data_IF_673818303669
#
_entry.id   IF_673818303669
#
_cell.length_a   1.000
_cell.length_b   1.000
_cell.length_c   1.000
_cell.angle_alpha   90.00
_cell.angle_beta   90.00
_cell.angle_gamma   90.00
#
_symmetry.space_group_name_H-M   'P 1'
#
loop_
_entity.id
_entity.type
_entity.pdbx_description
1 polymer ?
#
# COMPACT_ATOMS: atom_id res chain seq x y z
N UNK A 1 14.12 0.63 -3.01
CA UNK A 1 14.70 -0.92 -2.40
C UNK A 1 14.76 -1.60 -2.96
N UNK A 2 15.61 -2.34 -3.81
CA UNK A 2 16.43 -3.18 -4.68
C UNK A 2 15.97 -2.97 -6.30
N UNK A 3 15.70 -1.69 -6.28
CA UNK A 3 15.53 -0.95 -7.50
C UNK A 3 14.24 -0.72 -7.68
N UNK A 4 13.43 -1.04 -7.03
CA UNK A 4 12.05 -0.65 -6.88
C UNK A 4 11.27 1.03 -5.95
N UNK A 5 10.76 1.43 -6.83
CA UNK A 5 10.61 2.66 -6.12
C UNK A 5 9.21 2.41 -4.96
N UNK A 6 9.67 2.45 -3.71
CA UNK A 6 8.45 2.58 -2.58
C UNK A 6 8.20 4.18 -2.14
N UNK A 7 7.05 4.37 -2.19
CA UNK A 7 6.43 5.32 -1.70
C UNK A 7 5.07 4.90 -0.63
N UNK A 8 5.06 5.83 0.27
CA UNK A 8 4.21 5.91 1.27
C UNK A 8 3.51 7.06 1.39
N UNK A 9 2.20 7.78 1.67
CA UNK A 9 1.92 8.91 2.00
C UNK A 9 0.69 8.27 2.76
N UNK A 10 -0.14 9.67 3.62
CA UNK A 10 -1.38 10.22 3.82
C UNK A 10 -1.76 11.12 3.78
N UNK A 11 -3.02 10.87 3.29
CA UNK A 11 -4.35 12.15 2.35
C UNK A 11 -5.14 11.89 3.96
N UNK A 12 -5.27 13.02 4.11
CA UNK A 12 -6.81 13.45 4.93
C UNK A 12 -8.08 14.07 3.63
N UNK A 13 -9.28 12.90 4.52
CA UNK A 13 -10.13 14.02 3.95
C UNK A 13 -10.37 13.25 2.23
N UNK A 14 -9.74 12.65 2.18
CA UNK A 14 -9.98 11.81 0.99
C UNK A 14 -11.00 10.35 0.96
N UNK A 15 -11.90 9.98 0.11
CA UNK A 15 -12.65 8.69 -0.29
C UNK A 15 -11.69 7.46 -0.50
N UNK A 16 -12.23 6.09 -0.69
CA UNK A 16 -11.35 5.34 -1.21
C UNK A 16 -11.90 5.19 -2.62
N UNK A 17 -12.41 5.64 -3.48
CA UNK A 17 -12.49 6.15 -5.05
C UNK A 17 -10.97 6.75 -5.30
N UNK A 18 -11.09 8.06 -4.14
CA UNK A 18 -9.73 9.10 -4.36
C UNK A 18 -9.03 8.08 -4.67
N UNK A 19 -8.30 7.39 -3.68
CA UNK A 19 -7.02 6.62 -3.48
C UNK A 19 -7.12 5.54 -4.54
N UNK A 20 -7.82 4.99 -4.95
CA UNK A 20 -7.67 3.81 -5.99
C UNK A 20 -7.18 4.61 -7.25
N UNK A 21 -7.96 5.53 -7.74
CA UNK A 21 -7.50 6.51 -8.64
C UNK A 21 -6.09 6.79 -8.72
N UNK A 22 -5.91 7.65 -7.66
CA UNK A 22 -3.86 8.13 -7.19
C UNK A 22 -3.14 6.74 -7.54
N UNK A 23 -3.88 5.58 -7.10
CA UNK A 23 -3.09 4.63 -7.03
C UNK A 23 -2.80 3.72 -8.29
N UNK A 24 -4.11 3.69 -8.85
CA UNK A 24 -3.85 3.22 -10.79
C UNK A 24 -2.97 4.21 -11.38
N UNK A 25 -2.90 5.55 -11.52
CA UNK A 25 -2.12 6.22 -12.20
C UNK A 25 -0.33 5.87 -11.66
N UNK A 26 -0.22 5.88 -10.46
CA UNK A 26 0.95 5.37 -10.10
C UNK A 26 1.19 3.92 -10.81
N UNK A 27 0.80 3.29 -10.57
CA UNK A 27 0.75 1.88 -10.76
C UNK A 27 0.99 1.84 -12.57
N UNK A 28 -0.02 2.59 -13.18
CA UNK A 28 0.25 2.86 -14.37
C UNK A 28 1.47 3.54 -15.55
N UNK A 29 2.17 4.89 -14.31
CA UNK A 29 3.15 5.79 -14.80
C UNK A 29 4.52 4.58 -14.65
N UNK A 30 4.29 3.67 -13.48
CA UNK A 30 5.60 3.70 -12.96
C UNK A 30 5.91 2.17 -12.51
N UNK A 31 6.28 1.05 -13.81
CA UNK A 31 6.06 -0.47 -13.12
C UNK A 31 7.00 -0.76 -12.03
N UNK A 32 8.05 0.31 -11.76
CA UNK A 32 9.03 -0.20 -10.85
C UNK A 32 8.20 0.29 -9.11
N UNK A 33 6.93 0.64 -9.03
CA UNK A 33 6.37 1.62 -8.05
C UNK A 33 6.09 0.63 -7.23
N UNK A 34 6.34 0.32 -6.31
CA UNK A 34 5.36 -0.06 -4.86
C UNK A 34 4.89 1.22 -3.84
N UNK A 35 3.53 1.30 -4.05
CA UNK A 35 2.89 2.62 -3.49
C UNK A 35 2.22 2.23 -2.24
N UNK A 36 2.28 2.66 -0.96
CA UNK A 36 0.96 2.26 -0.10
C UNK A 36 0.35 3.76 0.47
N UNK A 37 -1.04 4.06 0.21
CA UNK A 37 -1.31 5.32 0.19
C UNK A 37 -2.60 5.27 1.52
N UNK A 38 -2.29 5.26 2.91
CA UNK A 38 -3.31 5.73 3.50
C UNK A 38 -4.30 7.20 3.36
N UNK A 39 -5.64 6.78 3.45
CA UNK A 39 -6.34 7.99 3.74
C UNK A 39 -7.23 8.11 4.80
N UNK A 40 -7.70 8.82 5.42
CA UNK A 40 -8.71 9.60 6.26
C UNK A 40 -9.24 9.87 5.97
N UNK A 41 -10.66 9.49 6.78
CA UNK A 41 -12.10 10.09 6.77
C UNK A 41 -12.50 10.37 7.74
N UNK A 42 -12.34 11.08 8.78
CA UNK A 42 -12.80 11.25 10.22
C UNK A 42 -12.05 10.03 10.66
N UNK A 43 -12.91 8.99 11.57
CA UNK A 43 -12.14 8.32 12.35
C UNK A 43 -11.88 6.87 11.19
N UNK A 44 -12.26 6.84 10.21
CA UNK A 44 -11.91 5.67 9.32
C UNK A 44 -10.62 5.90 8.35
N UNK A 45 -9.60 4.70 8.48
CA UNK A 45 -8.63 4.67 7.85
C UNK A 45 -8.77 3.80 6.46
N UNK A 46 -8.61 3.78 5.26
CA UNK A 46 -8.34 3.77 4.49
C UNK A 46 -7.00 3.41 3.58
N UNK A 47 -6.78 2.19 3.37
CA UNK A 47 -5.41 2.23 3.12
C UNK A 47 -5.63 1.28 1.16
N UNK A 48 -4.80 1.88 1.45
CA UNK A 48 -4.49 1.41 -0.58
C UNK A 48 -2.98 1.09 -0.84
N UNK A 49 -3.03 -0.02 -1.63
CA UNK A 49 -1.22 -0.85 -1.97
C UNK A 49 -1.78 -1.47 -3.37
N UNK A 50 -0.84 -0.79 -4.23
CA UNK A 50 -0.78 -0.75 -5.50
C UNK A 50 0.39 -0.99 -5.62
N UNK A 51 1.12 -2.20 -6.98
CA UNK A 51 2.43 -2.78 -6.90
C UNK A 51 2.17 -1.90 -8.82
N UNK A 52 3.18 -2.29 -9.33
CA UNK A 52 3.96 -2.03 -11.04
C UNK A 52 3.64 -3.36 -11.78
N UNK A 53 3.88 -3.07 -12.64
CA UNK A 53 4.03 -4.53 -13.26
C UNK A 53 5.85 -5.44 -13.14
N UNK A 54 6.74 -4.81 -13.00
CA UNK A 54 7.76 -5.14 -12.42
C UNK A 54 7.90 -5.82 -11.23
N UNK A 55 7.48 -4.61 -10.00
CA UNK A 55 7.34 -5.07 -8.76
C UNK A 55 6.57 -6.33 -8.55
N UNK A 56 5.40 -6.48 -9.47
CA UNK A 56 4.76 -7.90 -8.76
C UNK A 56 5.78 -9.22 -9.77
N UNK A 57 5.95 -9.17 -10.74
CA UNK A 57 7.41 -10.13 -11.37
C UNK A 57 8.09 -10.49 -10.17
N UNK A 58 8.62 -9.58 -9.73
CA UNK A 58 9.63 -9.67 -8.78
C UNK A 58 8.83 -10.29 -7.21
N UNK A 59 7.82 -10.78 -7.15
CA UNK A 59 7.03 -10.99 -5.71
C UNK A 59 6.74 -10.35 -5.01
N UNK A 60 6.50 -8.79 -4.82
CA UNK A 60 6.08 -8.01 -4.11
C UNK A 60 4.75 -7.76 -4.81
N UNK A 61 3.60 -8.38 -3.78
CA UNK A 61 2.39 -8.16 -4.32
C UNK A 61 1.31 -6.88 -2.95
N UNK A 62 0.74 -6.61 -3.60
CA UNK A 62 -0.47 -5.54 -3.20
C UNK A 62 -1.41 -5.89 -2.44
N UNK A 63 -1.91 -7.49 -2.17
CA UNK A 63 -2.79 -8.29 -1.68
C UNK A 63 -2.08 -8.49 -0.45
N UNK A 64 -0.77 -8.80 -0.17
CA UNK A 64 -0.10 -9.11 0.72
C UNK A 64 0.31 -8.23 1.67
N UNK A 65 0.72 -7.05 0.83
CA UNK A 65 1.39 -6.01 1.44
C UNK A 65 0.26 -5.22 2.08
N UNK A 66 -0.64 -4.97 1.35
CA UNK A 66 -1.97 -4.33 1.93
C UNK A 66 -2.87 -5.11 3.54
N UNK A 67 -2.48 -6.35 3.59
CA UNK A 67 -2.51 -7.14 4.36
C UNK A 67 -1.65 -6.95 5.82
N UNK A 68 -0.56 -6.84 5.19
CA UNK A 68 0.48 -6.80 6.73
C UNK A 68 -0.14 -5.04 7.19
N UNK A 69 -0.07 -4.30 6.29
CA UNK A 69 -0.22 -2.75 7.00
C UNK A 69 -1.48 -2.52 7.94
N UNK A 70 -2.86 -3.03 7.16
CA UNK A 70 -3.82 -3.47 7.51
C UNK A 70 -3.78 -3.86 9.14
N UNK A 71 -3.24 -5.14 9.66
CA UNK A 71 -2.95 -5.51 10.53
C UNK A 71 -2.74 -4.61 11.32
N UNK A 72 -1.42 -4.41 11.28
CA UNK A 72 -0.61 -3.31 12.12
C UNK A 72 -2.05 -2.19 12.52
N UNK A 73 -2.55 -1.87 11.97
CA UNK A 73 -3.30 -0.66 12.24
C UNK A 73 -4.77 -1.23 12.44
N UNK A 74 -4.56 -2.44 13.06
CA UNK A 74 -5.78 -3.60 13.32
C UNK A 74 -7.35 -3.37 13.15
N UNK A 75 -6.64 -3.36 11.42
CA UNK A 75 -7.50 -3.80 10.30
C UNK A 75 -7.48 -5.04 9.62
N UNK A 76 -7.83 -4.74 8.22
CA UNK A 76 -7.76 -5.78 7.93
C UNK A 76 -7.70 -5.66 6.15
N UNK A 77 -7.21 -6.18 5.27
CA UNK A 77 -7.31 -5.50 4.12
C UNK A 77 -6.53 -6.79 2.67
N UNK A 78 -7.20 -6.70 1.68
CA UNK A 78 -6.35 -7.84 0.65
C UNK A 78 -6.96 -7.57 -0.56
N UNK A 79 -6.47 -8.29 -1.53
CA UNK A 79 -7.03 -8.01 -3.12
C UNK A 79 -6.56 -8.66 -4.31
N UNK A 80 -6.05 -8.06 -4.84
CA UNK A 80 -5.39 -8.83 -6.48
C UNK A 80 -3.55 -8.01 -5.92
N UNK A 81 -2.54 -9.08 -7.02
CA UNK A 81 -0.99 -8.57 -6.54
C UNK A 81 -0.70 -7.09 -6.94
N UNK A 82 -1.74 -6.60 -8.12
CA UNK A 82 -1.05 -5.44 -8.56
C UNK A 82 -1.92 -4.17 -7.81
N UNK A 83 -2.69 -4.63 -6.96
CA UNK A 83 -3.96 -3.21 -6.65
C UNK A 83 -4.86 -4.09 -5.22
N UNK A 84 -4.65 -3.58 -4.19
CA UNK A 84 -5.67 -4.00 -3.29
C UNK A 84 -5.54 -2.96 -2.27
N UNK A 85 -6.90 -3.12 -1.75
CA UNK A 85 -7.41 -2.01 -0.62
C UNK A 85 -7.60 -2.64 0.63
N UNK A 86 -7.63 -1.90 2.30
CA UNK A 86 -8.32 -2.88 3.44
C UNK A 86 -8.51 -1.05 4.00
N UNK A 87 -8.59 -1.54 5.24
CA UNK A 87 -8.90 -0.40 6.14
C UNK A 87 -8.30 -0.90 7.73
N UNK A 88 -7.74 -0.09 8.79
CA UNK A 88 -7.25 0.33 9.45
C UNK A 88 -8.41 0.82 10.87
N UNK A 89 -8.19 1.19 12.20
CA UNK A 89 -9.15 1.15 13.13
C UNK A 89 -8.19 2.36 13.97
N UNK A 90 -6.70 2.06 14.25
CA UNK A 90 -5.80 2.62 15.27
C UNK A 90 -4.69 3.66 14.06
N UNK A 91 -5.58 5.21 14.05
CA UNK A 91 -4.66 6.22 13.50
C UNK A 91 -3.12 6.25 14.13
N UNK A 92 -2.80 5.75 15.16
CA UNK A 92 -1.64 6.39 16.18
C UNK A 92 -0.99 5.23 15.61
N UNK A 93 -1.21 4.15 15.01
CA UNK A 93 -0.45 3.08 14.99
C UNK A 93 -0.02 3.59 12.88
N UNK A 94 -0.59 4.31 12.36
CA UNK A 94 -0.31 4.10 10.76
C UNK A 94 1.07 4.12 10.39
N UNK A 95 1.52 5.28 11.64
CA UNK A 95 2.56 5.84 10.90
C UNK A 95 3.90 4.12 11.08
N UNK A 96 3.56 3.53 12.49
CA UNK A 96 4.39 2.43 12.45
C UNK A 96 4.12 1.15 11.70
N UNK A 97 2.56 1.16 10.87
CA UNK A 97 1.99 0.20 9.76
C UNK A 97 3.22 1.08 8.66
N UNK A 98 3.09 2.32 7.79
CA UNK A 98 3.77 2.82 6.75
C UNK A 98 5.40 2.24 6.62
N UNK A 99 5.79 2.30 8.17
CA UNK A 99 7.22 2.37 8.23
C UNK A 99 7.03 0.44 7.80
N UNK A 100 6.41 -1.01 8.04
CA UNK A 100 6.65 -1.94 7.75
C UNK A 100 6.86 -2.16 6.00
N UNK A 101 6.82 -0.92 5.34
CA UNK A 101 6.67 -1.28 3.79
C UNK A 101 7.82 -1.16 3.52
N UNK A 102 8.76 -0.62 3.47
CA UNK A 102 9.95 -0.78 2.68
C UNK A 102 10.95 -2.44 3.55
N UNK A 103 10.55 -2.80 4.61
CA UNK A 103 10.70 -4.25 4.91
C UNK A 103 10.39 -5.43 4.50
N UNK A 104 9.08 -4.95 4.24
CA UNK A 104 7.93 -5.75 3.39
C UNK A 104 8.67 -6.25 2.02
N UNK A 105 8.77 -5.25 1.40
CA UNK A 105 9.67 -5.36 -0.21
C UNK A 105 10.39 -5.77 0.13
N UNK A 106 11.72 -5.13 0.74
CA UNK A 106 12.78 -5.87 1.13
C UNK A 106 12.85 -7.55 1.09
N UNK A 107 11.84 -8.13 2.11
CA UNK A 107 11.75 -9.56 2.17
C UNK A 107 10.88 -10.43 0.80
N UNK A 108 10.61 -9.85 0.24
CA UNK A 108 9.55 -10.34 -0.72
C UNK A 108 9.91 -9.98 -2.23
N UNK A 109 11.05 -9.00 -2.39
CA UNK A 109 11.46 -8.77 -4.02
C UNK A 109 12.20 -10.20 -4.03
N UNK A 110 12.26 -10.82 -5.50
CA UNK A 110 13.42 -11.69 -5.90
C UNK A 110 14.33 -10.86 -6.90
N UNK A 111 15.44 -11.18 -6.82
CA UNK A 111 16.23 -10.30 -7.37
C UNK A 111 16.55 -11.48 -9.24
#
# INVERSE_FOLDING_TARGET
>A
VEGLKVLTTVRNDVTPNDLRRMGDQIRDREPNAVAVIAGTQGDKISILAVCGKHAVERGVKAGALVKEVCTACGGSGGGKPDSAMGGGKDILKLDNALALVDEFVAAHVNQ
#
